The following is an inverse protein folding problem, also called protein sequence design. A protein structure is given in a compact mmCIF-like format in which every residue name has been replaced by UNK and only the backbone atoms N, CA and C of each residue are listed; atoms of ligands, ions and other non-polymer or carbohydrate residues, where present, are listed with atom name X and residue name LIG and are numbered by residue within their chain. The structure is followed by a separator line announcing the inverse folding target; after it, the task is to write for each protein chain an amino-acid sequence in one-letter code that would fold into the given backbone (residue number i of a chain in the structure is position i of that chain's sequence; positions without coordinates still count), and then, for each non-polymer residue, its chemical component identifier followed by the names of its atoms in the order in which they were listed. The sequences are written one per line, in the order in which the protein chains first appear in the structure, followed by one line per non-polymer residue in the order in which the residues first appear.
data_IF_925722929684
#
_entry.id   IF_925722929684
#
_cell.length_a   1.000
_cell.length_b   1.000
_cell.length_c   1.000
_cell.angle_alpha   90.00
_cell.angle_beta   90.00
_cell.angle_gamma   90.00
#
_symmetry.space_group_name_H-M   'P 1'
#
loop_
_entity.id
_entity.type
_entity.pdbx_description
1 polymer ?
#
# COMPACT_ATOMS: atom_id res chain seq x y z
N UNK A 1 -77.08 9.87 10.10
CA UNK A 1 -76.16 8.58 10.07
C UNK A 1 -75.95 8.62 8.82
N UNK A 2 -74.62 9.01 8.56
CA UNK A 2 -74.27 7.82 7.28
C UNK A 2 -72.83 8.43 7.46
N UNK A 3 -71.85 7.57 7.68
CA UNK A 3 -69.94 7.44 7.79
C UNK A 3 -69.10 8.24 7.24
N UNK A 4 -68.20 8.97 7.95
CA UNK A 4 -67.04 9.81 7.54
C UNK A 4 -66.37 8.47 6.85
N UNK A 5 -65.58 8.91 5.92
CA UNK A 5 -64.57 8.25 5.02
C UNK A 5 -63.03 8.95 5.93
N UNK A 6 -62.67 7.85 6.73
CA UNK A 6 -60.88 8.15 7.12
C UNK A 6 -59.92 7.44 6.30
N UNK A 7 -59.32 8.69 5.30
CA UNK A 7 -58.16 8.70 4.31
C UNK A 7 -57.23 8.43 5.45
N UNK A 8 -56.58 7.33 5.83
CA UNK A 8 -55.29 7.06 6.18
C UNK A 8 -54.48 7.30 5.21
N UNK A 9 -53.92 8.20 5.08
CA UNK A 9 -52.77 8.74 4.32
C UNK A 9 -51.20 8.25 5.27
N UNK A 10 -50.80 6.77 4.86
CA UNK A 10 -49.57 5.91 5.03
C UNK A 10 -48.32 6.79 4.86
N UNK A 11 -47.59 7.13 5.36
CA UNK A 11 -45.99 7.66 5.54
C UNK A 11 -45.41 6.50 5.04
N UNK A 12 -45.30 6.37 3.88
CA UNK A 12 -44.12 5.64 3.07
C UNK A 12 -42.68 6.34 3.86
N UNK A 13 -42.63 5.68 4.92
CA UNK A 13 -40.98 6.40 5.19
C UNK A 13 -40.14 5.57 4.15
N UNK A 14 -39.18 6.06 3.15
CA UNK A 14 -38.49 5.70 2.37
C UNK A 14 -37.82 5.73 3.30
N UNK A 15 -37.32 4.21 3.75
CA UNK A 15 -35.60 4.04 4.42
C UNK A 15 -34.89 3.98 3.27
N UNK A 16 -34.27 5.17 3.10
CA UNK A 16 -32.94 5.35 2.05
C UNK A 16 -31.95 4.68 2.81
N UNK A 17 -31.78 3.06 1.91
CA UNK A 17 -30.78 2.69 2.90
C UNK A 17 -29.37 2.91 2.49
N UNK A 18 -29.00 3.23 3.58
CA UNK A 18 -27.59 3.47 4.37
C UNK A 18 -27.43 2.05 4.74
N UNK A 19 -26.90 1.42 3.35
CA UNK A 19 -26.04 0.18 3.72
C UNK A 19 -25.13 0.23 5.03
N UNK A 20 -25.41 -0.24 6.27
CA UNK A 20 -23.77 0.00 7.17
C UNK A 20 -23.14 -0.89 6.53
N UNK A 21 -22.06 -0.12 6.57
CA UNK A 21 -20.62 -0.88 6.45
C UNK A 21 -20.13 -1.55 7.55
N UNK A 22 -19.56 -2.55 7.48
CA UNK A 22 -18.86 -3.32 8.60
C UNK A 22 -17.96 -2.26 9.39
N UNK A 23 -17.97 -2.69 10.54
CA UNK A 23 -16.77 -1.87 11.42
C UNK A 23 -15.49 -2.31 10.54
N UNK A 24 -14.33 -1.74 10.70
CA UNK A 24 -12.99 -2.16 10.22
C UNK A 24 -12.76 -2.17 11.75
N UNK A 25 -12.12 -4.01 11.50
CA UNK A 25 -11.01 -4.64 12.49
C UNK A 25 -9.73 -3.93 12.29
N UNK A 26 -8.81 -4.03 13.44
CA UNK A 26 -7.34 -4.38 13.72
C UNK A 26 -6.68 -4.60 14.97
N UNK A 27 -5.90 -5.38 14.62
CA UNK A 27 -5.21 -5.98 15.68
C UNK A 27 -3.83 -6.00 15.27
N UNK A 28 -3.03 -6.41 16.36
CA UNK A 28 -1.16 -6.62 16.44
C UNK A 28 -1.00 -8.02 17.13
N UNK A 29 -0.23 -8.52 16.44
CA UNK A 29 0.21 -9.79 17.22
C UNK A 29 1.55 -10.26 17.06
N UNK A 30 2.30 -10.23 18.02
CA UNK A 30 3.92 -11.41 17.57
C UNK A 30 3.53 -12.22 16.32
N UNK A 31 4.00 -12.13 15.29
CA UNK A 31 3.65 -12.76 14.38
C UNK A 31 4.81 -14.46 14.47
N UNK A 32 4.19 -15.39 14.06
CA UNK A 32 4.80 -16.88 13.79
C UNK A 32 5.00 -16.92 12.04
N UNK A 33 6.53 -16.25 11.92
CA UNK A 33 6.74 -16.70 10.60
C UNK A 33 7.49 -17.90 10.49
N UNK A 34 7.61 -18.48 9.42
CA UNK A 34 8.31 -19.20 8.43
C UNK A 34 10.36 -19.14 9.09
N UNK A 35 10.67 -19.74 9.81
CA UNK A 35 12.22 -19.42 10.35
C UNK A 35 12.36 -18.88 11.67
N UNK A 36 11.44 -18.81 12.40
CA UNK A 36 11.73 -17.73 13.77
C UNK A 36 12.90 -18.33 14.05
N UNK A 37 13.69 -19.21 14.02
CA UNK A 37 15.11 -19.16 14.18
C UNK A 37 16.09 -17.70 13.55
N UNK A 38 15.64 -17.41 12.71
CA UNK A 38 16.35 -16.30 11.52
C UNK A 38 15.85 -14.57 12.14
N UNK A 39 15.25 -14.61 12.80
CA UNK A 39 14.39 -13.26 13.29
C UNK A 39 14.28 -13.33 14.57
N UNK A 40 14.96 -12.00 15.51
CA UNK A 40 14.97 -11.62 16.05
C UNK A 40 13.25 -11.07 17.04
N UNK A 41 12.98 -9.88 16.20
CA UNK A 41 11.80 -9.13 16.09
C UNK A 41 10.95 -9.80 14.67
N UNK A 42 9.43 -10.17 15.37
CA UNK A 42 8.09 -10.17 14.28
C UNK A 42 7.06 -9.59 14.76
N UNK A 43 6.72 -8.96 14.15
CA UNK A 43 5.19 -8.51 14.38
C UNK A 43 4.18 -8.52 13.15
N UNK A 44 3.39 -8.38 13.34
CA UNK A 44 2.01 -8.23 12.15
C UNK A 44 1.50 -7.37 13.04
N UNK A 45 0.29 -6.70 11.98
CA UNK A 45 -0.39 -6.02 12.30
C UNK A 45 -1.63 -6.83 10.86
N UNK A 46 -2.92 -6.81 10.84
CA UNK A 46 -3.66 -7.18 10.39
C UNK A 46 -4.64 -6.01 11.16
N UNK A 47 -5.29 -6.11 9.30
CA UNK A 47 -6.18 -4.52 9.17
C UNK A 47 -7.22 -5.20 8.03
N UNK A 48 -8.70 -5.34 8.16
CA UNK A 48 -9.57 -5.99 7.45
C UNK A 48 -10.95 -4.93 7.40
N UNK A 49 -11.69 -5.14 6.75
CA UNK A 49 -13.01 -4.46 6.76
C UNK A 49 -13.56 -5.69 5.45
N UNK A 50 -14.99 -5.66 5.23
CA UNK A 50 -15.89 -6.65 4.25
C UNK A 50 -15.64 -6.94 2.79
N UNK A 51 -14.46 -5.53 2.51
CA UNK A 51 -13.98 -5.57 0.81
C UNK A 51 -12.21 -6.15 1.12
N UNK A 52 -11.61 -5.99 2.21
CA UNK A 52 -10.47 -6.35 2.07
C UNK A 52 -9.31 -6.97 3.25
N UNK A 53 -8.30 -7.84 3.09
CA UNK A 53 -7.76 -8.15 4.59
C UNK A 53 -6.07 -7.71 4.18
N UNK A 54 -5.76 -6.52 4.72
CA UNK A 54 -4.18 -6.42 4.84
C UNK A 54 -3.40 -6.81 5.94
N UNK A 55 -2.08 -7.27 5.58
CA UNK A 55 -1.20 -7.87 6.94
C UNK A 55 -0.04 -6.78 6.25
N UNK A 56 0.42 -6.36 7.68
CA UNK A 56 1.77 -5.31 7.28
C UNK A 56 2.88 -6.17 8.08
N UNK A 57 3.79 -6.55 7.93
CA UNK A 57 4.98 -7.65 8.86
C UNK A 57 6.30 -6.81 9.08
N UNK A 58 6.29 -6.35 10.17
CA UNK A 58 7.99 -5.80 10.53
C UNK A 58 8.57 -7.06 10.99
N UNK A 59 9.50 -7.21 10.37
CA UNK A 59 10.80 -8.61 10.73
C UNK A 59 12.11 -7.66 10.91
N UNK A 60 13.09 -8.08 12.12
CA UNK A 60 14.06 -7.70 12.32
C UNK A 60 14.82 -9.22 11.92
N UNK A 61 15.88 -9.18 11.51
CA UNK A 61 16.58 -10.48 11.29
C UNK A 61 17.35 -10.38 12.74
N UNK A 62 18.35 -11.53 12.63
CA UNK A 62 19.54 -12.20 13.61
C UNK A 62 20.73 -11.52 13.14
N UNK A 63 21.68 -10.93 13.59
CA UNK A 63 23.11 -10.72 13.05
C UNK A 63 23.91 -11.96 12.14
N UNK A 64 24.20 -11.75 11.26
CA UNK A 64 24.70 -13.01 10.53
C UNK A 64 23.41 -13.93 9.05
N UNK A 65 22.38 -13.40 9.46
CA UNK A 65 20.96 -13.55 8.70
C UNK A 65 21.56 -13.26 7.34
N UNK A 66 21.81 -14.31 6.29
CA UNK A 66 22.17 -13.51 4.94
C UNK A 66 23.39 -12.88 4.44
N UNK A 67 24.15 -13.83 5.12
CA UNK A 67 25.51 -12.89 5.10
C UNK A 67 25.81 -11.84 5.60
N UNK A 68 24.91 -11.13 6.37
CA UNK A 68 24.63 -9.71 6.46
C UNK A 68 25.45 -9.43 8.08
N UNK A 69 26.59 -8.66 8.04
CA UNK A 69 27.06 -8.44 9.11
C UNK A 69 26.39 -7.83 10.15
N UNK A 70 24.95 -6.95 10.33
CA UNK A 70 24.43 -6.29 10.73
C UNK A 70 22.47 -6.76 10.68
N UNK A 71 21.41 -6.61 12.18
CA UNK A 71 20.53 -6.81 11.34
C UNK A 71 19.79 -6.09 10.72
N UNK A 72 18.91 -6.36 10.18
CA UNK A 72 18.25 -6.05 8.19
C UNK A 72 16.68 -6.19 9.39
N UNK A 73 16.23 -5.05 8.90
CA UNK A 73 14.51 -4.37 8.81
C UNK A 73 14.05 -4.60 7.45
N UNK A 74 12.93 -5.91 7.71
CA UNK A 74 11.86 -6.18 6.56
C UNK A 74 10.64 -5.26 7.10
N UNK A 75 9.72 -4.71 6.22
CA UNK A 75 8.47 -4.44 6.87
C UNK A 75 7.73 -4.95 5.21
N UNK A 76 6.57 -5.66 5.13
CA UNK A 76 6.43 -6.57 4.18
C UNK A 76 4.97 -6.23 4.44
N UNK A 77 4.06 -6.24 3.28
CA UNK A 77 2.92 -6.36 2.71
C UNK A 77 2.30 -7.55 2.18
N UNK A 78 0.89 -8.05 2.40
CA UNK A 78 0.34 -9.21 1.71
C UNK A 78 -1.03 -8.81 1.77
N UNK A 79 -1.41 -8.41 1.13
CA UNK A 79 -3.03 -8.70 0.78
C UNK A 79 -3.64 -9.65 -0.48
N UNK A 80 -2.43 -10.71 -0.87
CA UNK A 80 -2.88 -11.03 -1.98
C UNK A 80 -2.00 -11.45 -2.94
N UNK A 81 -1.57 -12.05 -3.95
CA UNK A 81 -0.53 -12.61 -4.63
C UNK A 81 0.82 -11.94 -4.93
N UNK A 82 0.28 -10.49 -6.16
CA UNK A 82 1.12 -10.08 -6.51
C UNK A 82 0.68 -8.67 -6.49
N UNK A 83 1.49 -7.52 -7.00
CA UNK A 83 1.39 -6.34 -6.86
C UNK A 83 2.34 -5.46 -5.20
N UNK A 84 1.90 -4.66 -4.59
CA UNK A 84 2.97 -4.65 -3.75
C UNK A 84 3.24 -5.99 -2.48
N UNK A 85 3.19 -7.14 -3.03
CA UNK A 85 3.49 -8.37 -2.08
C UNK A 85 4.58 -8.06 -1.17
N UNK A 86 4.72 -9.46 -0.32
CA UNK A 86 6.27 -9.51 0.27
C UNK A 86 7.37 -10.26 0.01
N UNK A 87 7.02 -10.92 -1.86
CA UNK A 87 8.46 -10.84 -3.03
C UNK A 87 8.80 -9.57 -2.97
N UNK A 88 8.70 -8.08 -2.68
CA UNK A 88 9.77 -6.87 -2.97
C UNK A 88 9.33 -6.54 -1.46
N UNK A 89 10.28 -5.38 -1.43
CA UNK A 89 10.48 -4.45 -0.06
C UNK A 89 9.28 -2.98 -0.59
N UNK A 90 7.89 -3.75 -0.74
CA UNK A 90 6.66 -2.64 -1.34
C UNK A 90 6.53 -1.38 -1.19
N UNK A 91 7.39 -0.84 0.00
CA UNK A 91 7.65 0.72 0.92
C UNK A 91 9.41 0.25 1.66
N UNK A 92 10.06 1.79 1.11
CA UNK A 92 10.79 2.16 1.94
C UNK A 92 10.72 3.18 2.22
N UNK A 93 11.59 4.11 3.21
CA UNK A 93 11.81 5.20 3.09
C UNK A 93 12.95 5.40 3.93
N UNK A 94 13.99 6.19 3.26
CA UNK A 94 15.15 7.06 3.18
C UNK A 94 15.19 8.18 4.16
N UNK A 95 15.40 8.31 5.36
CA UNK A 95 15.37 9.83 5.88
C UNK A 95 17.18 10.16 6.62
N UNK A 96 17.31 11.36 6.03
CA UNK A 96 18.54 12.08 6.50
C UNK A 96 19.62 11.22 5.89
N UNK A 97 19.31 10.05 5.12
CA UNK A 97 20.53 9.32 4.36
C UNK A 97 20.38 8.03 5.23
N UNK A 98 20.01 8.06 5.82
CA UNK A 98 19.41 6.33 6.97
C UNK A 98 17.99 5.59 6.02
N UNK A 99 18.56 4.71 5.69
CA UNK A 99 17.60 3.73 4.91
C UNK A 99 16.86 3.01 6.18
N UNK A 100 15.79 2.80 5.75
CA UNK A 100 14.45 2.12 6.60
C UNK A 100 14.84 0.80 7.19
N UNK A 101 15.87 -0.24 6.36
CA UNK A 101 15.62 -1.73 6.49
C UNK A 101 17.25 -1.69 7.20
N UNK A 102 18.08 -0.36 7.60
CA UNK A 102 19.03 -0.30 7.99
C UNK A 102 18.96 0.19 9.67
N UNK A 103 17.59 -0.16 10.13
CA UNK A 103 16.93 0.35 11.12
C UNK A 103 17.07 -1.00 12.54
N UNK A 104 16.58 -0.81 13.37
CA UNK A 104 16.76 -1.39 14.90
C UNK A 104 15.42 -1.58 15.48
N UNK A 105 14.23 -1.54 15.22
CA UNK A 105 13.10 -1.54 15.88
C UNK A 105 12.84 -2.05 17.00
N UNK A 106 11.69 -2.12 17.81
CA UNK A 106 11.79 -2.39 18.91
C UNK A 106 10.12 -2.98 19.24
N UNK A 107 10.40 -4.10 20.15
CA UNK A 107 8.45 -5.08 19.94
C UNK A 107 7.72 -3.72 19.98
N UNK A 108 7.91 -2.71 20.90
CA UNK A 108 6.95 -1.75 20.65
C UNK A 108 6.76 -0.67 19.61
N UNK A 109 7.52 -1.04 18.24
CA UNK A 109 7.39 -0.12 17.20
C UNK A 109 6.57 -0.39 16.28
N UNK A 110 5.66 -1.82 16.61
CA UNK A 110 4.17 -1.52 15.82
C UNK A 110 3.13 -1.86 17.08
N UNK A 111 2.07 -0.83 16.70
CA UNK A 111 1.66 -0.83 17.76
C UNK A 111 -0.37 -1.04 17.44
N UNK A 112 -1.40 -1.39 17.61
CA UNK A 112 -2.81 -0.87 17.15
C UNK A 112 -2.74 0.62 17.33
N UNK A 113 -4.23 1.09 16.04
CA UNK A 113 -4.38 2.38 15.93
C UNK A 113 -5.20 2.49 15.89
N UNK A 114 -6.25 3.03 16.63
CA UNK A 114 -8.03 3.36 16.27
C UNK A 114 -8.41 5.01 16.57
N UNK A 115 -9.12 5.49 15.08
CA UNK A 115 -10.16 7.18 15.45
C UNK A 115 -10.94 6.56 14.81
N UNK A 116 -12.00 7.26 15.84
CA UNK A 116 -13.50 7.00 15.71
C UNK A 116 -13.88 5.71 14.57
N UNK A 117 -14.53 5.87 13.74
CA UNK A 117 -14.73 4.66 12.74
C UNK A 117 -13.13 4.05 11.62
N UNK A 118 -11.96 4.45 11.89
CA UNK A 118 -11.25 4.20 11.50
C UNK A 118 -10.07 2.80 12.45
N UNK A 119 -9.78 1.65 11.83
CA UNK A 119 -8.86 1.09 12.58
C UNK A 119 -7.79 0.58 11.78
N UNK A 120 -6.24 0.12 12.73
CA UNK A 120 -5.59 0.40 12.00
C UNK A 120 -4.23 0.01 12.90
N UNK A 121 -2.85 0.12 12.30
CA UNK A 121 -2.05 0.10 13.25
C UNK A 121 -0.99 1.34 12.99
N UNK A 122 0.10 1.79 14.02
CA UNK A 122 0.78 2.91 14.22
C UNK A 122 2.34 2.16 14.14
N UNK A 123 3.37 2.31 13.48
CA UNK A 123 4.46 2.06 13.18
C UNK A 123 5.20 3.60 13.36
N UNK A 124 6.29 3.34 14.62
CA UNK A 124 7.40 4.23 14.83
C UNK A 124 8.40 3.59 14.56
N UNK A 125 9.30 4.60 13.72
CA UNK A 125 11.16 4.30 13.37
C UNK A 125 11.63 5.60 13.84
N UNK A 126 12.41 5.22 14.17
CA UNK A 126 14.00 6.12 14.59
C UNK A 126 15.53 6.18 13.72
N UNK A 127 14.95 7.49 13.19
CA UNK A 127 16.37 7.45 12.37
C UNK A 127 17.11 8.07 12.57
N UNK A 128 18.20 7.71 13.92
CA UNK A 128 18.79 8.64 14.67
C UNK A 128 18.69 9.93 14.93
N UNK A 129 17.57 9.65 15.73
CA UNK A 129 16.95 11.04 16.34
C UNK A 129 16.30 11.39 15.90
N UNK A 130 15.42 11.21 14.40
CA UNK A 130 15.10 11.70 13.13
C UNK A 130 13.59 10.64 13.61
N UNK A 131 12.75 10.80 14.72
CA UNK A 131 11.30 10.29 14.37
C UNK A 131 10.56 9.95 13.57
N UNK A 132 9.64 8.81 12.79
CA UNK A 132 8.81 9.05 11.96
C UNK A 132 7.98 8.12 12.27
N UNK A 133 6.70 8.39 12.23
CA UNK A 133 5.44 7.60 12.74
C UNK A 133 4.60 7.29 11.29
N UNK A 134 4.34 6.00 10.92
CA UNK A 134 3.02 5.63 10.07
C UNK A 134 2.35 4.74 10.61
N UNK A 135 1.14 5.68 10.01
CA UNK A 135 -0.52 5.07 10.36
C UNK A 135 -0.87 4.10 9.03
N UNK A 136 -1.45 3.44 9.30
CA UNK A 136 -1.83 2.36 8.01
C UNK A 136 -3.35 1.92 8.86
N UNK A 137 -4.37 2.42 8.19
CA UNK A 137 -5.63 2.19 8.25
C UNK A 137 -6.77 1.81 7.00
N UNK A 138 -7.57 1.52 7.51
CA UNK A 138 -8.88 1.20 6.21
C UNK A 138 -9.70 1.91 6.83
N UNK A 139 -11.03 2.41 5.74
CA UNK A 139 -12.03 3.16 6.32
C UNK A 139 -13.20 1.98 6.53
N UNK A 140 -14.43 2.07 6.25
CA UNK A 140 -15.64 1.34 6.40
C UNK A 140 -15.89 1.15 4.91
N UNK A 141 -16.05 2.26 4.16
CA UNK A 141 -16.76 2.47 2.81
C UNK A 141 -15.72 1.90 1.67
N UNK A 142 -14.53 1.39 2.24
CA UNK A 142 -13.12 1.52 0.63
C UNK A 142 -12.44 0.20 1.15
N UNK A 143 -12.02 -0.51 -0.18
CA UNK A 143 -10.85 -1.85 -0.04
C UNK A 143 -9.73 -1.39 0.27
N UNK A 144 -9.12 0.08 0.21
CA UNK A 144 -7.48 0.84 0.15
C UNK A 144 -7.05 0.36 1.43
N UNK A 145 -5.69 0.23 1.73
CA UNK A 145 -5.12 0.74 3.27
C UNK A 145 -4.96 1.92 2.70
N UNK A 146 -5.05 3.13 3.89
CA UNK A 146 -4.24 4.71 3.51
C UNK A 146 -3.56 4.07 4.51
N UNK A 147 -2.45 5.17 4.01
CA UNK A 147 -1.20 5.59 5.26
C UNK A 147 -0.82 6.68 5.32
N UNK A 148 -0.66 7.18 6.18
CA UNK A 148 -0.03 8.39 6.70
C UNK A 148 0.81 8.89 7.53
N UNK A 149 2.01 9.05 6.70
CA UNK A 149 3.79 9.12 7.18
C UNK A 149 3.62 10.80 8.11
N UNK A 150 4.58 10.73 8.98
CA UNK A 150 4.55 11.86 9.23
C UNK A 150 6.02 11.90 10.56
N UNK A 151 6.53 12.90 10.38
CA UNK A 151 7.71 13.35 11.70
C UNK A 151 7.19 13.22 13.12
N UNK A 152 7.20 12.22 14.09
CA UNK A 152 6.98 12.81 15.21
C UNK A 152 7.38 13.87 15.93
N UNK A 153 5.93 14.57 16.75
CA UNK A 153 6.65 15.62 17.90
C UNK A 153 7.61 15.31 18.61
N UNK A 154 7.80 14.56 19.09
CA UNK A 154 9.33 14.45 20.10
C UNK A 154 10.37 13.97 19.22
N UNK A 155 10.85 14.27 17.92
CA UNK A 155 11.89 14.07 17.89
C UNK A 155 13.46 14.87 18.45
N UNK A 156 13.55 13.96 18.24
CA UNK A 156 15.81 14.94 18.81
C UNK A 156 16.25 15.68 17.89
N UNK A 157 16.07 14.78 16.73
CA UNK A 157 16.99 15.75 15.03
C UNK A 157 15.99 16.03 14.30
N UNK A 158 15.53 16.73 13.34
CA UNK A 158 14.66 17.02 12.48
C UNK A 158 15.12 16.57 11.00
N UNK A 159 13.77 16.13 10.52
CA UNK A 159 13.68 15.56 9.28
C UNK A 159 14.25 16.95 8.46
N UNK A 160 15.46 16.61 7.61
CA UNK A 160 16.11 17.38 6.66
C UNK A 160 15.54 17.17 5.41
N UNK A 161 15.78 15.88 5.03
CA UNK A 161 15.53 14.62 3.78
C UNK A 161 15.01 13.65 3.64
N UNK A 162 14.00 13.20 2.95
CA UNK A 162 13.30 12.33 3.02
C UNK A 162 13.26 11.62 1.46
N UNK A 163 13.14 10.68 1.32
CA UNK A 163 12.94 9.61 -0.16
C UNK A 163 11.89 8.66 0.25
N UNK A 164 10.76 8.22 -0.33
CA UNK A 164 9.73 7.37 -0.28
C UNK A 164 10.25 6.81 -1.68
N UNK A 165 10.28 5.37 -1.87
CA UNK A 165 9.85 4.09 -2.58
C UNK A 165 9.09 2.93 -2.70
N UNK A 166 8.01 2.96 -3.45
CA UNK A 166 7.21 2.04 -3.66
C UNK A 166 7.45 1.23 -4.41
N UNK A 167 7.49 -0.32 -4.63
CA UNK A 167 8.24 -1.13 -5.30
C UNK A 167 6.69 -2.32 -5.59
N UNK A 168 6.39 -2.42 -6.68
CA UNK A 168 5.36 -3.33 -6.83
C UNK A 168 5.40 -3.94 -7.96
N UNK A 169 5.12 -5.84 -8.06
CA UNK A 169 4.89 -6.62 -9.28
C UNK A 169 3.59 -6.30 -9.77
N UNK A 170 3.82 -5.24 -11.08
CA UNK A 170 1.89 -5.70 -11.58
C UNK A 170 1.63 -6.91 -12.36
N UNK A 171 0.80 -7.30 -12.28
CA UNK A 171 -0.03 -8.80 -12.30
C UNK A 171 0.72 -9.97 -12.16
N UNK A 172 1.94 -9.81 -12.43
CA UNK A 172 2.60 -11.55 -11.66
C UNK A 172 3.92 -11.15 -12.60
N UNK A 173 5.04 -12.11 -12.34
CA UNK A 173 6.70 -12.16 -13.20
C UNK A 173 6.27 -13.20 -14.00
N UNK A 174 7.15 -13.36 -14.98
CA UNK A 174 7.23 -14.34 -16.08
C UNK A 174 8.61 -15.68 -15.95
N UNK A 175 7.82 -16.61 -15.51
CA UNK A 175 9.50 -17.56 -15.82
C UNK A 175 9.37 -18.21 -17.40
N UNK A 176 10.92 -18.14 -17.62
CA UNK A 176 11.45 -19.09 -18.40
C UNK A 176 12.23 -20.16 -17.82
N UNK A 177 12.22 -21.11 -18.49
CA UNK A 177 12.68 -22.69 -17.97
C UNK A 177 12.82 -23.07 -16.50
N UNK A 178 12.01 -22.67 -15.43
CA UNK A 178 11.46 -22.55 -14.46
C UNK A 178 12.43 -21.47 -13.72
N UNK A 179 12.60 -20.27 -14.50
CA UNK A 179 13.19 -19.09 -13.31
C UNK A 179 12.75 -18.05 -14.23
N UNK A 180 12.66 -17.10 -12.86
CA UNK A 180 12.27 -15.77 -12.65
C UNK A 180 13.01 -15.28 -13.88
N UNK A 181 12.49 -14.09 -14.86
CA UNK A 181 12.84 -13.09 -15.42
C UNK A 181 12.52 -12.18 -15.16
N UNK A 182 13.98 -11.59 -14.59
CA UNK A 182 13.93 -9.97 -13.76
C UNK A 182 13.83 -9.23 -15.12
N UNK A 183 14.33 -8.79 -16.21
CA UNK A 183 14.47 -8.09 -16.86
C UNK A 183 14.29 -8.79 -18.68
N UNK A 184 13.73 -7.89 -19.37
CA UNK A 184 13.69 -8.33 -20.66
C UNK A 184 12.96 -9.34 -20.71
N UNK A 185 11.60 -9.43 -20.00
CA UNK A 185 10.80 -11.00 -19.94
C UNK A 185 9.38 -10.70 -20.90
N UNK A 186 9.72 -9.99 -21.70
CA UNK A 186 8.58 -10.11 -22.95
C UNK A 186 7.33 -8.88 -22.02
N UNK A 187 7.65 -8.95 -20.55
CA UNK A 187 6.51 -7.63 -19.96
C UNK A 187 5.73 -6.45 -20.83
N UNK A 188 4.88 -6.06 -20.88
CA UNK A 188 4.28 -4.72 -21.32
C UNK A 188 3.34 -3.66 -20.14
N UNK A 189 4.37 -3.64 -19.11
CA UNK A 189 4.60 -2.50 -18.38
C UNK A 189 3.61 -1.32 -18.48
N UNK A 190 2.33 -1.29 -18.20
CA UNK A 190 2.20 0.62 -18.25
C UNK A 190 1.26 0.97 -16.60
N UNK A 191 0.78 2.27 -16.76
CA UNK A 191 0.17 3.21 -15.75
C UNK A 191 -0.54 3.36 -16.16
N UNK A 192 -1.72 3.24 -15.45
CA UNK A 192 -3.08 4.30 -16.47
C UNK A 192 -3.62 5.22 -14.75
N UNK A 193 -3.38 6.71 -15.33
CA UNK A 193 -3.85 7.94 -14.61
C UNK A 193 -4.89 8.61 -15.03
N UNK A 194 -5.50 9.24 -13.73
CA UNK A 194 -6.90 10.33 -14.30
C UNK A 194 -6.84 10.85 -15.54
N UNK A 195 -5.43 11.44 -16.05
CA UNK A 195 -4.68 12.72 -16.79
C UNK A 195 -4.43 11.74 -17.82
N UNK A 196 -3.74 10.50 -17.87
CA UNK A 196 -3.03 10.22 -19.02
C UNK A 196 -2.97 8.51 -18.52
N UNK A 197 -2.13 7.74 -20.07
CA UNK A 197 -1.61 6.41 -19.96
C UNK A 197 0.08 6.64 -19.66
N UNK A 198 0.84 6.02 -19.37
CA UNK A 198 1.56 5.87 -18.95
C UNK A 198 2.78 4.32 -19.52
N UNK A 199 2.97 4.33 -20.87
CA UNK A 199 3.26 2.76 -21.40
C UNK A 199 4.85 2.75 -20.86
N UNK A 200 5.47 1.51 -21.16
CA UNK A 200 6.40 0.85 -20.77
C UNK A 200 7.95 1.86 -21.71
N UNK A 201 8.78 2.36 -20.51
CA UNK A 201 9.60 3.58 -21.80
C UNK A 201 11.23 2.59 -20.39
N UNK A 202 12.02 2.81 -21.12
CA UNK A 202 13.71 2.97 -20.78
C UNK A 202 13.93 4.05 -19.65
N UNK A 203 13.76 5.39 -19.79
CA UNK A 203 13.42 6.69 -18.65
C UNK A 203 13.01 6.42 -17.99
N UNK A 204 12.84 6.76 -16.25
CA UNK A 204 11.63 7.47 -15.41
C UNK A 204 10.94 7.82 -15.94
N UNK A 205 9.60 8.63 -15.76
CA UNK A 205 8.80 9.07 -16.29
C UNK A 205 8.34 10.26 -15.03
N UNK A 206 8.53 11.40 -15.30
CA UNK A 206 8.11 12.35 -14.30
C UNK A 206 6.65 12.18 -14.31
N UNK A 207 6.38 12.19 -12.85
CA UNK A 207 4.44 12.41 -12.76
C UNK A 207 4.20 13.62 -11.99
N UNK A 208 3.36 14.03 -12.06
CA UNK A 208 2.86 15.58 -11.91
C UNK A 208 1.70 15.23 -10.76
N UNK A 209 1.10 16.36 -10.13
CA UNK A 209 0.11 16.30 -9.08
C UNK A 209 -1.31 15.58 -9.73
N UNK A 210 -1.60 15.87 -11.21
CA UNK A 210 -2.79 15.41 -11.99
C UNK A 210 -2.41 14.05 -11.60
N UNK A 211 -1.40 13.27 -11.39
CA UNK A 211 -1.39 12.06 -11.37
C UNK A 211 -1.16 11.54 -9.95
N UNK A 212 -2.81 11.30 -9.39
CA UNK A 212 -3.12 11.14 -8.02
C UNK A 212 -3.41 9.60 -7.79
N UNK A 213 -3.68 9.00 -8.79
CA UNK A 213 -4.03 7.86 -8.76
C UNK A 213 -3.05 7.00 -10.07
N UNK A 214 -2.61 6.12 -9.63
CA UNK A 214 -1.67 4.97 -10.19
C UNK A 214 -1.85 3.41 -10.52
N UNK A 215 -2.92 2.79 -11.64
CA UNK A 215 -2.95 1.54 -11.99
C UNK A 215 -2.28 1.12 -12.50
N UNK A 216 -0.91 0.20 -11.63
CA UNK A 216 0.04 -0.17 -12.22
C UNK A 216 -0.09 -1.79 -12.88
N UNK A 217 -0.21 -2.02 -14.16
CA UNK A 217 -0.69 -3.14 -14.86
C UNK A 217 0.35 -3.61 -16.33
N UNK A 218 0.05 -4.98 -16.38
CA UNK A 218 0.75 -5.27 -17.96
C UNK A 218 -0.52 -5.61 -18.44
N UNK A 219 -0.23 -4.69 -19.61
CA UNK A 219 -1.35 -5.21 -21.14
C UNK A 219 -1.26 -7.16 -21.79
N UNK A 220 -0.37 -7.41 -21.21
CA UNK A 220 -0.32 -8.73 -21.99
C UNK A 220 -0.86 -9.74 -20.80
N UNK A 221 -0.24 -9.47 -19.47
CA UNK A 221 -1.13 -10.39 -18.22
C UNK A 221 -2.18 -9.14 -17.31
N UNK A 222 -2.93 -9.53 -18.25
CA UNK A 222 -4.29 -8.69 -17.73
C UNK A 222 -5.10 -9.02 -16.53
N UNK A 223 -4.89 -10.04 -15.51
CA UNK A 223 -5.62 -10.63 -14.90
C UNK A 223 -6.62 -11.41 -15.59
N UNK A 224 -7.01 -11.52 -16.74
CA UNK A 224 -8.47 -11.88 -17.13
C UNK A 224 -8.31 -13.67 -16.87
N UNK A 225 -7.11 -14.09 -17.29
CA UNK A 225 -7.24 -15.18 -16.79
C UNK A 225 -5.74 -16.17 -15.95
N UNK A 226 -5.79 -17.33 -16.08
CA UNK A 226 -4.77 -17.95 -15.14
C UNK A 226 -3.42 -17.50 -15.58
N UNK A 227 -3.36 -17.84 -17.16
CA UNK A 227 -2.05 -17.58 -17.86
C UNK A 227 -2.03 -16.55 -17.67
N UNK A 228 -2.80 -14.96 -18.07
CA UNK A 228 -2.67 -13.89 -18.06
C UNK A 228 -2.34 -13.02 -16.42
N UNK A 229 -1.54 -14.10 -15.51
CA UNK A 229 -1.23 -13.30 -14.15
C UNK A 229 -2.74 -13.29 -13.11
N UNK A 230 -2.70 -12.37 -12.45
CA UNK A 230 -3.49 -11.59 -11.24
C UNK A 230 -3.96 -10.52 -11.57
N UNK A 231 -3.56 -9.67 -12.44
CA UNK A 231 -4.44 -8.45 -12.67
C UNK A 231 -3.62 -6.85 -12.44
N UNK A 232 -3.99 -6.06 -12.21
CA UNK A 232 -3.52 -4.45 -11.33
C UNK A 232 -3.21 -4.47 -9.87
N UNK A 233 -2.62 -3.82 -9.82
CA UNK A 233 -2.39 -3.16 -8.48
C UNK A 233 -2.43 -1.57 -8.65
N UNK A 234 -3.11 -0.42 -7.29
CA UNK A 234 -3.18 0.57 -7.62
C UNK A 234 -2.08 1.16 -6.18
N UNK A 235 -1.75 2.50 -6.75
CA UNK A 235 -0.95 3.46 -5.95
C UNK A 235 -1.64 4.96 -5.55
N UNK A 236 -2.41 5.56 -4.78
CA UNK A 236 -2.81 6.37 -4.27
C UNK A 236 -1.99 7.98 -3.68
N UNK A 237 -1.74 8.61 -4.44
CA UNK A 237 -0.74 10.11 -4.24
C UNK A 237 -1.35 11.21 -3.65
N UNK A 238 -1.31 11.58 -2.50
CA UNK A 238 -1.59 12.93 -1.97
C UNK A 238 0.14 14.14 -2.17
N UNK A 239 -0.36 14.66 -2.84
CA UNK A 239 0.96 15.32 -3.67
C UNK A 239 1.39 16.60 -2.64
N UNK A 240 0.94 16.90 -1.23
CA UNK A 240 1.24 17.61 -0.39
C UNK A 240 2.75 17.38 0.20
N UNK A 241 3.74 18.01 -0.10
CA UNK A 241 5.00 17.87 0.37
C UNK A 241 5.84 17.61 -0.32
N UNK A 242 5.66 17.00 -1.59
CA UNK A 242 6.04 15.95 -2.64
C UNK A 242 6.85 17.14 -3.90
N UNK A 243 8.50 16.85 -4.06
CA UNK A 243 9.17 18.29 -4.48
C UNK A 243 9.50 17.24 -5.70
N UNK A 244 9.47 15.93 -5.97
CA UNK A 244 9.32 15.05 -7.28
C UNK A 244 8.93 13.84 -7.20
N UNK A 245 7.82 13.52 -8.39
CA UNK A 245 7.37 12.06 -8.19
C UNK A 245 8.21 11.35 -9.57
N UNK A 246 8.38 10.08 -9.52
CA UNK A 246 8.75 9.56 -10.88
C UNK A 246 8.66 8.08 -10.75
N UNK A 247 8.10 7.96 -11.95
CA UNK A 247 7.52 6.45 -12.32
C UNK A 247 9.12 5.46 -12.91
N UNK A 248 9.00 4.58 -12.44
CA UNK A 248 10.02 3.71 -13.56
C UNK A 248 9.32 2.29 -13.74
N UNK A 249 8.76 2.60 -15.29
CA UNK A 249 8.33 1.48 -15.91
C UNK A 249 8.85 0.67 -17.08
N UNK A 250 9.84 0.26 -16.90
CA UNK A 250 10.66 -0.76 -17.79
C UNK A 250 10.18 -1.99 -18.42
N UNK A 251 11.15 -2.59 -19.30
CA UNK A 251 10.64 -4.50 -19.64
C UNK A 251 11.35 -4.80 -18.21
N UNK A 252 10.25 -4.86 -16.91
CA UNK A 252 10.97 -5.41 -15.79
C UNK A 252 10.05 -6.18 -14.96
N UNK A 253 10.01 -7.29 -14.28
CA UNK A 253 9.22 -7.96 -13.31
C UNK A 253 8.18 -6.62 -12.16
N UNK A 254 9.41 -5.37 -11.88
CA UNK A 254 8.66 -4.98 -11.08
C UNK A 254 8.96 -3.17 -11.36
N UNK A 255 7.78 -2.61 -11.49
CA UNK A 255 7.39 -1.16 -11.27
C UNK A 255 7.83 -0.80 -10.34
N UNK A 256 8.67 0.91 -10.51
CA UNK A 256 8.96 1.54 -9.27
C UNK A 256 8.21 2.75 -8.99
N UNK A 257 7.89 3.97 -7.96
CA UNK A 257 7.73 4.93 -8.03
C UNK A 257 8.57 5.53 -6.73
N UNK A 258 8.89 6.44 -7.73
CA UNK A 258 10.12 7.64 -6.19
C UNK A 258 9.71 9.19 -6.00
N UNK A 259 9.59 9.08 -4.65
CA UNK A 259 8.94 10.01 -4.27
C UNK A 259 10.15 11.12 -3.44
N UNK A 260 11.25 12.14 -3.80
CA UNK A 260 11.65 12.83 -2.79
C UNK A 260 10.64 14.40 -2.13
N UNK A 261 10.59 14.05 -1.05
CA UNK A 261 9.81 15.41 0.15
C UNK A 261 10.59 16.70 0.08
N UNK A 262 9.62 17.61 0.05
CA UNK A 262 10.15 18.88 0.02
C UNK A 262 10.81 18.67 1.44
N UNK A 263 11.59 19.47 2.01
CA UNK A 263 12.03 20.01 3.44
C UNK A 263 10.95 20.32 4.19
N UNK A 264 10.77 19.99 5.07
CA UNK A 264 10.24 20.58 6.25
C UNK A 264 8.36 19.63 5.72
N UNK A 265 8.14 18.85 5.08
CA UNK A 265 7.28 18.26 5.07
C UNK A 265 6.26 18.01 6.14
N UNK A 266 5.07 18.14 6.69
CA UNK A 266 4.50 17.80 7.63
C UNK A 266 3.45 16.19 7.80
N UNK A 267 3.70 16.38 6.35
CA UNK A 267 2.76 15.06 6.17
C UNK A 267 2.48 14.44 5.00
N UNK A 268 2.85 12.90 5.19
CA UNK A 268 2.98 12.40 3.43
C UNK A 268 1.63 11.60 3.58
N UNK A 269 0.29 11.40 2.64
CA UNK A 269 -0.38 10.25 2.22
C UNK A 269 -0.39 9.77 1.38
N UNK A 270 -0.90 8.48 1.27
CA UNK A 270 -1.15 7.59 0.30
C UNK A 270 -2.14 6.94 0.83
N UNK A 271 -2.41 5.94 -0.35
CA UNK A 271 -3.16 4.63 -0.27
C UNK A 271 -3.06 3.39 -1.08
N UNK A 272 -2.78 2.14 -0.82
CA UNK A 272 -2.64 1.41 -1.58
C UNK A 272 -3.73 0.19 -1.87
N UNK A 273 -4.28 -0.43 -3.11
CA UNK A 273 -4.73 -1.07 -3.33
C UNK A 273 -4.21 -2.70 -3.93
N UNK A 274 -4.05 -3.62 -3.39
CA UNK A 274 -4.23 -5.03 -3.91
C UNK A 274 -4.93 -5.49 -4.06
N UNK A 275 -5.60 -6.63 -5.61
CA UNK A 275 -6.29 -7.56 -5.46
C UNK A 275 -6.01 -8.75 -4.37
N UNK A 276 -6.89 -9.52 -3.75
CA UNK A 276 -6.85 -10.85 -3.50
C UNK A 276 -7.06 -11.74 -3.97
N UNK A 277 -8.18 -11.59 -5.29
CA UNK A 277 -8.37 -12.55 -5.99
C UNK A 277 -8.02 -12.10 -7.49
N UNK A 278 -8.07 -12.89 -8.30
CA UNK A 278 -7.43 -12.31 -9.62
C UNK A 278 -8.88 -11.16 -10.32
N UNK A 279 -7.97 -10.35 -11.28
CA UNK A 279 -8.83 -9.12 -11.76
C UNK A 279 -8.19 -8.82 -13.16
N UNK A 280 -9.19 -8.41 -14.38
CA UNK A 280 -9.05 -7.71 -15.27
C UNK A 280 -8.47 -6.56 -14.86
N UNK A 281 -7.35 -6.10 -16.11
CA UNK A 281 -7.24 -4.40 -16.25
C UNK A 281 -8.78 -3.56 -16.40
N UNK A 282 -9.58 -4.56 -16.96
CA UNK A 282 -11.10 -3.28 -17.76
C UNK A 282 -11.53 -3.23 -16.20
N UNK A 283 -11.70 -4.06 -15.57
CA UNK A 283 -12.93 -4.50 -13.94
C UNK A 283 -11.81 -4.08 -13.00
N UNK A 284 -10.71 -3.35 -13.05
CA UNK A 284 -9.91 -2.78 -11.93
C UNK A 284 -10.59 -1.60 -12.11
N UNK A 285 -10.10 -1.17 -13.62
CA UNK A 285 -10.28 0.59 -14.11
C UNK A 285 -11.44 0.94 -13.42
N UNK A 286 -12.65 -0.03 -13.81
CA UNK A 286 -14.21 0.69 -13.43
C UNK A 286 -14.25 0.66 -11.99
N UNK A 287 -13.66 -0.42 -11.31
CA UNK A 287 -13.29 -0.39 -9.90
C UNK A 287 -13.04 0.67 -9.02
N UNK A 288 -12.15 1.57 -9.78
CA UNK A 288 -11.26 2.03 -9.20
C UNK A 288 -11.31 3.44 -9.73
N UNK A 289 -12.10 3.95 -10.41
CA UNK A 289 -13.10 5.04 -11.42
C UNK A 289 -13.46 5.70 -10.75
N UNK A 290 -14.31 4.94 -9.09
CA UNK A 290 -14.95 5.90 -8.26
C UNK A 290 -14.48 6.28 -7.16
N UNK A 291 -13.53 5.52 -6.60
CA UNK A 291 -12.96 5.41 -5.53
C UNK A 291 -12.40 7.16 -5.35
N UNK A 292 -12.56 7.32 -3.78
CA UNK A 292 -11.97 8.46 -3.47
C UNK A 292 -10.85 8.40 -2.50
N UNK A 293 -9.47 9.24 -2.87
CA UNK A 293 -8.51 8.99 -2.16
C UNK A 293 -8.27 10.92 -1.49
#
# INVERSE_FOLDING_TARGET
MKFQLITVVGMLAVNLFSAEYSPVHAEVKKGNIYRQETFSIVQTAVVSNQFNTCRLTLALSKPGTWNLPEPYMKFLFDAGKFGFGSLVDFFTLKVNGIEMNKLSPRPESLTRWEEKELAGAELKLNYNGAKVVFRFFMRPDSPLLFASVFPAGDTLEPVRTAQAVFTAIPSSYILKNGQVVWRNGDYQRMAVTPVRTIRQTAEPVPLTPADTRLILMDAALDGSSDEKGYGPCALFLDYRGIERAVLSIGNAWVSKVTLDFTPGWKEFRFAIWQPSARISNADCIKRLSSEKF
#
